data_IF_027666848524
#
_entry.id   IF_027666848524
#
_cell.length_a   1.000
_cell.length_b   1.000
_cell.length_c   1.000
_cell.angle_alpha   90.00
_cell.angle_beta   90.00
_cell.angle_gamma   90.00
#
_symmetry.space_group_name_H-M   'P 1'
#
loop_
_entity.id
_entity.type
_entity.pdbx_description
1 polymer ?
#
# COMPACT_ATOMS: atom_id res chain seq x y z
N UNK A 1 2.52 18.40 42.23
CA UNK A 1 1.18 17.54 41.90
C UNK A 1 0.77 18.12 40.38
N UNK A 2 1.08 17.22 39.53
CA UNK A 2 0.38 18.13 38.04
C UNK A 2 -0.89 17.08 38.16
N UNK A 3 -1.82 17.62 37.86
CA UNK A 3 -3.29 16.97 37.66
C UNK A 3 -3.53 15.49 36.84
N UNK A 4 -3.56 14.06 37.13
CA UNK A 4 -3.90 13.10 36.15
C UNK A 4 -5.49 13.57 35.71
N UNK A 5 -4.82 13.67 34.57
CA UNK A 5 -6.32 13.63 33.18
C UNK A 5 -6.32 11.95 33.20
N UNK A 6 -7.19 11.20 33.67
CA UNK A 6 -7.91 10.15 33.62
C UNK A 6 -8.23 10.29 31.87
N UNK A 7 -7.48 9.25 31.05
CA UNK A 7 -7.41 9.92 29.49
C UNK A 7 -9.04 8.16 29.04
N UNK A 8 -9.98 8.91 29.23
CA UNK A 8 -10.96 8.26 28.47
C UNK A 8 -10.44 7.38 27.20
N UNK A 9 -10.78 6.18 26.73
CA UNK A 9 -10.30 5.22 26.17
C UNK A 9 -11.03 5.15 24.71
N UNK A 10 -12.08 6.46 24.55
CA UNK A 10 -12.47 6.38 23.19
C UNK A 10 -12.39 7.73 22.68
N UNK A 11 -11.23 8.79 23.12
CA UNK A 11 -10.96 9.78 22.54
C UNK A 11 -9.77 9.80 21.95
N UNK A 12 -9.07 8.89 21.58
CA UNK A 12 -7.81 8.88 20.98
C UNK A 12 -7.75 7.91 19.85
N UNK A 13 -8.87 8.44 19.18
CA UNK A 13 -9.06 6.87 17.51
C UNK A 13 -9.41 7.97 16.84
N UNK A 14 -9.27 9.65 17.44
CA UNK A 14 -8.80 10.87 15.96
C UNK A 14 -8.13 10.36 14.96
N UNK A 15 -8.68 11.05 14.05
CA UNK A 15 -7.82 11.11 12.27
C UNK A 15 -6.58 11.75 12.36
N UNK A 16 -5.85 11.00 12.24
CA UNK A 16 -4.24 11.01 12.66
C UNK A 16 -3.80 12.28 11.04
N UNK A 17 -3.57 12.90 11.19
CA UNK A 17 -2.85 13.77 9.92
C UNK A 17 -1.56 13.35 9.51
N UNK A 18 -1.19 12.91 8.26
CA UNK A 18 -0.22 11.83 8.20
C UNK A 18 -0.34 10.71 7.55
N UNK A 19 0.96 9.90 7.57
CA UNK A 19 0.79 8.63 7.28
C UNK A 19 1.16 7.38 8.24
N UNK A 20 1.23 6.29 7.66
CA UNK A 20 1.03 5.00 8.01
C UNK A 20 2.27 3.86 7.38
N UNK A 21 3.24 4.00 7.99
CA UNK A 21 4.12 2.89 7.56
C UNK A 21 4.34 1.91 8.53
N UNK A 22 4.57 0.53 7.86
CA UNK A 22 4.49 -0.62 8.17
C UNK A 22 5.38 -1.76 7.49
N UNK A 23 5.85 -2.54 8.19
CA UNK A 23 6.82 -3.62 7.34
C UNK A 23 6.41 -4.61 8.01
N UNK A 24 7.52 -5.59 7.01
CA UNK A 24 7.67 -6.93 7.49
C UNK A 24 9.01 -7.68 6.36
N UNK A 25 9.34 -8.58 7.40
CA UNK A 25 10.52 -9.28 6.20
C UNK A 25 11.32 -8.38 5.32
N UNK A 26 11.42 -6.90 5.74
CA UNK A 26 12.60 -5.83 4.74
C UNK A 26 11.38 -5.44 3.37
N UNK A 27 9.81 -5.84 3.43
CA UNK A 27 8.79 -5.60 2.58
C UNK A 27 8.06 -4.78 3.61
N UNK A 28 8.00 -3.11 2.48
CA UNK A 28 7.70 -2.08 3.59
C UNK A 28 6.29 -1.41 2.56
N UNK A 29 5.35 -1.04 3.53
CA UNK A 29 4.32 -0.44 2.62
C UNK A 29 4.05 0.88 3.64
N UNK A 30 3.38 1.98 2.41
CA UNK A 30 2.93 3.09 3.20
C UNK A 30 1.33 3.55 2.92
N UNK A 31 0.87 4.01 3.51
CA UNK A 31 -0.90 4.22 3.22
C UNK A 31 -1.10 5.63 4.13
N UNK A 32 -1.98 6.68 3.19
CA UNK A 32 -2.04 8.34 3.64
C UNK A 32 -3.03 8.18 5.04
N UNK A 33 -3.11 9.18 5.36
CA UNK A 33 -3.99 9.59 6.30
C UNK A 33 -5.77 9.41 6.07
N UNK A 34 -5.94 9.36 4.46
CA UNK A 34 -7.08 8.89 3.87
C UNK A 34 -7.24 7.13 4.02
N UNK A 35 -5.70 6.64 4.39
CA UNK A 35 -6.24 5.14 3.81
C UNK A 35 -5.41 4.62 2.88
N UNK A 36 -5.74 5.46 1.53
CA UNK A 36 -5.25 5.05 0.32
C UNK A 36 -3.38 4.75 0.38
N UNK A 37 -3.39 3.24 -0.14
CA UNK A 37 -1.98 2.63 -0.71
C UNK A 37 -0.79 3.72 -1.47
N UNK A 38 -0.03 4.03 -1.22
CA UNK A 38 1.30 5.14 -1.26
C UNK A 38 2.27 4.47 -2.20
N UNK A 39 2.70 3.22 -1.49
CA UNK A 39 3.97 3.35 -1.70
C UNK A 39 4.19 1.42 -1.13
N UNK A 40 5.08 0.59 -2.17
CA UNK A 40 5.35 -0.62 -1.19
C UNK A 40 6.88 -0.26 -1.70
N UNK A 41 7.89 -1.13 -1.26
CA UNK A 41 9.17 -1.02 -1.05
C UNK A 41 9.98 -2.02 -0.24
N UNK A 42 10.86 -2.81 -1.39
CA UNK A 42 11.29 -3.59 -0.80
C UNK A 42 12.87 -3.85 -1.08
N UNK A 43 13.67 -4.36 -0.45
CA UNK A 43 15.28 -4.56 -0.43
C UNK A 43 15.29 -5.94 -1.01
N UNK A 44 16.07 -6.31 -2.21
CA UNK A 44 16.27 -7.49 -1.94
C UNK A 44 17.98 -8.03 -2.19
N UNK A 45 17.89 -8.80 -1.55
CA UNK A 45 19.59 -9.69 -1.25
C UNK A 45 20.14 -9.82 -2.80
N UNK A 46 21.32 -9.04 -2.45
CA UNK A 46 22.30 -8.73 -3.12
C UNK A 46 22.10 -7.71 -4.21
N UNK A 47 21.35 -6.95 -3.83
CA UNK A 47 20.87 -5.23 -4.67
C UNK A 47 21.93 -4.37 -3.87
N UNK A 48 22.21 -3.42 -4.07
CA UNK A 48 22.68 -2.45 -3.81
C UNK A 48 21.57 -1.25 -3.07
N UNK A 49 20.51 -0.85 -3.75
CA UNK A 49 19.47 -0.48 -3.37
C UNK A 49 18.12 -0.81 -3.13
N UNK A 50 17.09 -0.60 -2.59
CA UNK A 50 15.80 -0.95 -2.81
C UNK A 50 15.25 -0.47 -3.86
N UNK A 51 14.02 -1.26 -4.03
CA UNK A 51 13.46 -1.17 -4.99
C UNK A 51 11.93 -0.74 -4.28
N UNK A 52 11.12 0.19 -5.41
CA UNK A 52 9.43 0.62 -4.91
C UNK A 52 8.69 0.65 -5.91
N UNK A 53 7.32 0.55 -5.66
CA UNK A 53 6.38 0.73 -6.82
C UNK A 53 5.80 2.11 -6.54
N UNK A 54 5.41 2.74 -7.20
CA UNK A 54 5.55 4.20 -7.87
C UNK A 54 3.92 4.48 -8.94
N UNK A 55 3.64 5.59 -8.51
CA UNK A 55 2.77 6.30 -9.80
C UNK A 55 3.77 6.76 -10.63
N UNK A 56 2.98 6.71 -12.39
CA UNK A 56 3.85 7.29 -12.99
C UNK A 56 4.65 8.49 -13.20
N UNK A 57 3.34 9.79 -12.27
CA UNK A 57 4.24 10.94 -12.27
C UNK A 57 4.48 11.60 -11.10
N UNK A 58 5.46 10.23 -10.44
CA UNK A 58 6.08 10.51 -9.26
C UNK A 58 7.21 10.61 -9.13
N UNK A 59 8.32 11.79 -8.86
CA UNK A 59 9.30 11.91 -9.23
C UNK A 59 10.12 11.28 -8.91
N UNK A 60 11.49 11.16 -9.90
CA UNK A 60 12.33 10.03 -9.68
C UNK A 60 13.26 9.73 -8.59
N UNK A 61 13.81 8.92 -7.91
CA UNK A 61 14.88 8.84 -6.72
C UNK A 61 15.53 9.97 -6.36
N UNK A 62 16.09 10.40 -7.12
CA UNK A 62 17.47 11.78 -6.98
C UNK A 62 16.98 12.67 -6.69
N UNK A 63 15.42 13.16 -7.15
CA UNK A 63 14.26 14.24 -6.55
C UNK A 63 14.34 14.59 -5.42
N UNK A 64 15.37 14.03 -4.53
CA UNK A 64 14.88 13.31 -3.25
C UNK A 64 13.90 14.71 -2.71
N UNK A 65 13.93 15.88 -2.64
CA UNK A 65 13.29 16.28 -2.10
C UNK A 65 12.04 17.08 -2.37
N UNK A 66 12.40 17.17 -3.93
CA UNK A 66 10.62 17.43 -4.61
C UNK A 66 9.71 15.91 -4.31
N UNK A 67 10.38 14.87 -4.61
CA UNK A 67 9.66 13.50 -4.68
C UNK A 67 8.82 13.26 -2.94
N UNK A 68 9.66 13.88 -2.31
CA UNK A 68 9.52 14.03 -0.08
C UNK A 68 8.24 14.98 -0.75
N UNK A 69 7.86 16.27 -0.78
CA UNK A 69 7.15 16.97 -0.81
C UNK A 69 5.65 16.17 -1.61
N UNK A 70 5.61 16.12 -2.75
CA UNK A 70 5.16 14.87 -3.74
C UNK A 70 4.20 13.61 -2.38
N UNK A 71 5.37 13.11 -2.09
CA UNK A 71 4.53 11.94 -1.23
C UNK A 71 3.56 12.46 0.04
N UNK A 72 4.74 13.45 0.83
CA UNK A 72 4.15 13.89 2.04
C UNK A 72 2.34 14.94 1.28
N UNK A 73 2.26 15.39 0.35
CA UNK A 73 1.22 16.20 -0.21
C UNK A 73 -0.10 14.94 0.00
N UNK A 74 0.80 13.74 -1.26
CA UNK A 74 -0.84 12.42 -1.12
C UNK A 74 -0.97 12.03 -0.33
N UNK A 75 0.10 11.46 1.01
CA UNK A 75 -0.51 11.13 2.47
C UNK A 75 -1.36 11.90 2.85
N UNK A 76 -1.25 13.25 3.10
CA UNK A 76 -2.54 14.27 3.20
C UNK A 76 -3.91 14.54 2.80
N UNK A 77 -4.05 13.92 1.26
CA UNK A 77 -4.87 14.58 0.16
C UNK A 77 -6.00 13.12 0.59
N UNK A 78 -7.33 14.71 1.34
CA UNK A 78 -8.52 13.51 1.07
C UNK A 78 -9.13 12.68 0.12
N UNK A 79 -8.58 12.87 -1.42
CA UNK A 79 -9.05 12.66 -2.60
C UNK A 79 -9.09 10.64 -3.07
N UNK A 80 -7.89 10.36 -2.18
CA UNK A 80 -8.18 8.77 -2.59
C UNK A 80 -7.93 8.34 -3.83
N UNK A 81 -7.32 9.75 -5.06
CA UNK A 81 -7.42 9.37 -6.32
C UNK A 81 -5.92 9.31 -6.11
N UNK A 82 -5.08 9.61 -5.23
CA UNK A 82 -3.22 9.24 -5.64
C UNK A 82 -2.99 8.29 -5.13
N UNK A 83 -2.61 7.16 -5.98
CA UNK A 83 -2.11 6.03 -5.35
C UNK A 83 -1.53 4.92 -6.49
N UNK A 84 -0.58 4.12 -5.73
CA UNK A 84 -1.04 2.56 -6.20
C UNK A 84 -1.48 1.31 -5.73
N UNK A 85 -2.39 2.16 -4.75
CA UNK A 85 -3.79 1.41 -4.53
C UNK A 85 -4.97 1.06 -5.04
N UNK A 86 -5.78 0.81 -4.77
CA UNK A 86 -7.15 0.00 -5.41
C UNK A 86 -8.49 1.68 -5.78
N UNK A 87 -8.44 1.85 -6.78
CA UNK A 87 -9.71 3.28 -6.32
C UNK A 87 -11.17 2.37 -6.31
N UNK A 88 -12.25 3.19 -5.94
CA UNK A 88 -13.25 2.52 -5.32
C UNK A 88 -14.29 3.42 -5.61
N UNK A 89 -15.46 3.24 -6.24
CA UNK A 89 -15.91 4.30 -6.77
C UNK A 89 -16.95 4.85 -5.82
N UNK A 90 -17.24 3.83 -5.08
CA UNK A 90 -18.21 4.24 -3.78
C UNK A 90 -18.42 4.85 -2.88
N UNK A 91 -16.23 5.44 -2.69
CA UNK A 91 -16.07 6.29 -1.62
C UNK A 91 -15.53 7.63 -2.55
N UNK A 92 -15.83 7.70 -3.92
CA UNK A 92 -15.42 8.97 -4.27
C UNK A 92 -16.16 10.01 -4.14
N UNK A 93 -17.65 10.17 -3.51
CA UNK A 93 -18.27 10.85 -3.19
C UNK A 93 -18.43 11.28 -1.29
N UNK A 94 -18.26 12.53 -1.05
CA UNK A 94 -18.52 12.41 0.12
C UNK A 94 -17.59 11.78 1.63
N UNK A 95 -16.43 11.38 1.12
CA UNK A 95 -15.59 10.56 1.62
C UNK A 95 -15.49 11.25 3.39
N UNK A 96 -15.66 10.43 4.51
CA UNK A 96 -15.34 10.44 5.68
C UNK A 96 -14.59 9.36 6.38
N UNK A 97 -13.18 9.59 6.54
CA UNK A 97 -12.92 8.76 7.89
C UNK A 97 -12.92 9.24 9.38
N UNK A 98 -13.56 8.05 9.76
CA UNK A 98 -14.38 8.10 11.15
C UNK A 98 -13.03 7.95 12.32
N UNK A 99 -12.67 6.85 12.22
CA UNK A 99 -11.15 7.15 12.85
C UNK A 99 -10.27 5.90 11.97
N UNK A 100 -9.29 5.66 12.80
CA UNK A 100 -7.91 4.95 12.18
C UNK A 100 -7.18 4.55 13.26
N UNK A 101 -6.66 2.99 13.19
CA UNK A 101 -5.82 2.41 14.53
C UNK A 101 -4.89 1.82 13.94
N UNK A 102 -4.44 1.14 14.85
CA UNK A 102 -3.10 -0.07 14.62
C UNK A 102 -3.29 -1.18 15.25
N UNK A 103 -3.67 -2.06 14.47
CA UNK A 103 -4.04 -3.23 15.05
C UNK A 103 -2.52 -4.03 15.27
N UNK A 104 -2.68 -4.83 16.48
CA UNK A 104 -1.36 -5.23 17.21
C UNK A 104 -0.26 -4.36 17.13
N UNK A 105 -0.79 -3.07 17.23
CA UNK A 105 0.49 -1.85 16.89
C UNK A 105 1.54 -1.80 15.81
N UNK A 106 0.85 -2.29 14.78
CA UNK A 106 1.45 -2.39 13.80
C UNK A 106 0.51 -2.14 12.24
N UNK A 107 -0.37 -2.88 12.33
CA UNK A 107 -1.02 -3.14 10.96
C UNK A 107 -2.23 -1.49 10.86
N UNK A 108 -2.06 -1.11 9.93
CA UNK A 108 -3.44 0.08 9.62
C UNK A 108 -4.71 -0.40 9.48
N UNK A 109 -5.40 0.30 10.29
CA UNK A 109 -6.86 0.14 10.05
C UNK A 109 -7.91 1.09 9.88
N UNK A 110 -8.57 1.09 9.00
CA UNK A 110 -9.55 2.34 9.17
C UNK A 110 -11.12 2.36 8.58
N UNK A 111 -11.45 2.79 9.61
CA UNK A 111 -13.46 3.14 9.41
C UNK A 111 -13.50 4.07 8.98
N UNK A 112 -14.40 4.19 7.33
CA UNK A 112 -14.38 4.94 6.14
C UNK A 112 -15.83 4.86 6.01
N UNK A 113 -16.70 6.12 6.13
CA UNK A 113 -17.90 6.50 5.45
C UNK A 113 -17.89 7.18 4.17
N UNK A 114 -19.23 6.94 3.46
CA UNK A 114 -19.63 7.55 2.36
C UNK A 114 -20.61 7.84 2.59
N UNK A 115 -21.40 8.38 1.75
CA UNK A 115 -23.44 8.62 1.56
C UNK A 115 -23.96 7.19 1.59
N UNK A 116 -23.55 6.31 1.16
CA UNK A 116 -24.11 4.93 0.69
C UNK A 116 -23.51 3.51 1.54
N UNK A 117 -22.17 3.95 1.93
CA UNK A 117 -21.56 2.61 2.38
C UNK A 117 -20.44 3.11 3.44
N UNK A 118 -20.57 2.06 4.52
CA UNK A 118 -19.49 2.12 5.48
C UNK A 118 -18.65 0.95 5.14
N UNK A 119 -17.46 0.79 5.67
CA UNK A 119 -15.81 0.32 5.23
C UNK A 119 -15.03 0.27 6.26
N UNK A 120 -15.08 -1.30 6.36
CA UNK A 120 -13.52 -1.59 7.22
C UNK A 120 -12.55 -1.78 6.04
N UNK A 121 -11.43 -0.80 6.42
CA UNK A 121 -10.04 -1.15 5.93
C UNK A 121 -9.14 -1.36 6.36
N UNK A 122 -8.60 -2.54 6.02
CA UNK A 122 -7.40 -3.03 6.80
C UNK A 122 -6.21 -3.57 5.77
N UNK A 123 -4.88 -3.32 6.45
CA UNK A 123 -3.51 -3.52 5.90
C UNK A 123 -3.11 -4.74 6.95
N UNK A 124 -1.97 -5.55 5.95
CA UNK A 124 -1.52 -6.61 6.85
C UNK A 124 -0.13 -6.51 5.46
N UNK A 125 0.76 -7.02 6.18
CA UNK A 125 2.34 -8.22 5.21
C UNK A 125 2.54 -9.07 5.80
N UNK A 126 2.31 -10.42 4.68
CA UNK A 126 2.46 -11.64 5.43
C UNK A 126 3.55 -11.84 3.81
N UNK A 127 4.28 -13.15 3.88
CA UNK A 127 5.27 -13.98 2.94
C UNK A 127 5.76 -13.19 2.40
N UNK A 128 6.07 -11.92 2.15
CA UNK A 128 6.34 -10.81 1.30
C UNK A 128 5.28 -10.49 0.12
N UNK A 129 4.40 -10.24 0.84
CA UNK A 129 2.85 -9.83 0.38
C UNK A 129 2.20 -8.86 0.83
N UNK A 130 1.92 -7.90 0.22
CA UNK A 130 1.29 -6.79 1.46
C UNK A 130 -0.28 -6.47 0.48
N UNK A 131 -1.46 -7.07 1.93
CA UNK A 131 -2.76 -7.20 1.88
C UNK A 131 -3.65 -5.77 2.27
N UNK A 132 -4.36 -5.75 0.84
CA UNK A 132 -5.55 -4.90 1.59
C UNK A 132 -6.87 -5.35 1.32
N UNK A 133 -7.77 -5.59 2.45
CA UNK A 133 -8.91 -5.99 2.52
C UNK A 133 -9.95 -4.73 2.98
N UNK A 134 -10.72 -4.51 2.06
CA UNK A 134 -11.77 -4.07 1.98
C UNK A 134 -13.50 -4.31 2.26
N UNK A 135 -13.65 -4.67 3.40
CA UNK A 135 -14.96 -4.77 4.10
C UNK A 135 -16.01 -4.01 4.16
N UNK A 136 -17.02 -3.77 3.33
CA UNK A 136 -17.72 -3.40 2.36
C UNK A 136 -19.34 -3.44 3.55
N UNK A 137 -20.40 -2.57 4.18
CA UNK A 137 -21.08 -2.57 4.88
C UNK A 137 -22.39 -1.59 4.18
N UNK A 138 -23.43 -2.07 4.11
CA UNK A 138 -24.45 -1.45 3.09
C UNK A 138 -25.99 -1.99 3.84
N UNK A 139 -25.92 -2.40 5.03
CA UNK A 139 -26.45 -2.17 6.10
C UNK A 139 -27.31 -0.92 6.87
N UNK A 140 -26.53 -0.17 6.77
CA UNK A 140 -27.28 1.76 7.15
C UNK A 140 -27.50 2.07 5.30
N UNK A 141 -28.79 1.94 5.76
CA UNK A 141 -30.03 2.82 4.91
C UNK A 141 -29.04 3.66 4.72
N UNK A 142 -28.89 4.19 3.32
CA UNK A 142 -28.38 5.09 2.23
C UNK A 142 -29.41 6.66 2.06
N UNK A 143 -29.31 7.57 2.05
CA UNK A 143 -30.06 8.82 2.78
C UNK A 143 -31.61 8.47 1.89
N UNK A 144 -31.95 8.06 1.29
CA UNK A 144 -32.60 7.40 0.36
C UNK A 144 -33.53 6.23 0.61
N UNK A 145 -33.12 5.43 1.56
CA UNK A 145 -34.02 4.13 2.08
C UNK A 145 -33.82 3.04 1.25
N UNK A 146 -32.91 2.88 0.07
CA UNK A 146 -32.55 1.75 -0.58
C UNK A 146 -31.33 1.15 -0.39
N UNK A 147 -31.20 -0.12 -0.37
CA UNK A 147 -29.45 -0.74 -0.95
C UNK A 147 -29.16 -0.19 -1.91
N UNK A 148 -27.76 -0.34 -2.21
CA UNK A 148 -27.38 -0.22 -3.68
C UNK A 148 -27.59 -1.54 -4.26
N UNK A 149 -28.13 -1.78 -5.40
CA UNK A 149 -28.66 -2.65 -6.40
C UNK A 149 -27.51 -3.46 -7.18
N UNK A 150 -25.98 -3.06 -6.63
CA UNK A 150 -25.05 -3.50 -7.03
C UNK A 150 -23.33 -3.37 -7.03
N UNK A 151 -22.73 -4.51 -6.91
CA UNK A 151 -21.48 -3.86 -5.98
C UNK A 151 -20.81 -2.62 -6.54
N UNK A 152 -19.63 -1.99 -5.51
CA UNK A 152 -19.14 -0.85 -6.17
C UNK A 152 -18.01 -1.21 -7.30
N UNK A 153 -17.74 -0.39 -8.40
CA UNK A 153 -16.74 -0.17 -9.16
C UNK A 153 -15.17 -0.61 -8.35
N UNK A 154 -14.55 -1.29 -8.46
CA UNK A 154 -13.60 -1.80 -8.30
C UNK A 154 -12.32 -1.54 -9.39
N UNK A 155 -11.27 -0.73 -9.29
CA UNK A 155 -10.37 0.01 -10.65
C UNK A 155 -8.36 -0.45 -9.97
N UNK A 156 -8.02 -0.86 -10.70
CA UNK A 156 -6.56 -1.47 -10.57
C UNK A 156 -5.45 -0.67 -11.83
N UNK A 157 -4.81 0.21 -11.08
CA UNK A 157 -3.56 0.41 -12.04
C UNK A 157 -2.54 -0.70 -12.99
N UNK A 158 -2.64 -0.35 -13.95
CA UNK A 158 -1.53 -1.46 -14.56
C UNK A 158 -0.13 -0.72 -15.56
N UNK A 159 -0.16 0.69 -15.22
CA UNK A 159 0.95 1.83 -15.31
C UNK A 159 2.06 2.27 -14.18
N UNK A 160 1.87 1.26 -13.02
CA UNK A 160 2.84 1.58 -11.93
C UNK A 160 3.92 1.41 -12.40
N UNK A 161 5.09 1.87 -11.97
CA UNK A 161 6.63 1.99 -12.49
C UNK A 161 7.34 1.11 -11.28
N UNK A 162 8.10 0.13 -11.28
CA UNK A 162 9.00 -0.18 -10.62
C UNK A 162 10.09 0.92 -10.49
N UNK A 163 10.99 1.12 -9.41
CA UNK A 163 11.79 2.49 -9.57
C UNK A 163 12.82 1.47 -8.44
N UNK A 164 14.05 1.89 -9.08
CA UNK A 164 15.39 1.47 -8.02
C UNK A 164 15.82 3.00 -7.22
N UNK A 165 15.52 2.63 -5.82
CA UNK A 165 15.98 3.30 -4.81
C UNK A 165 17.07 4.18 -4.95
N UNK A 166 17.68 4.28 -5.63
CA UNK A 166 18.80 4.98 -5.77
C UNK A 166 18.79 6.50 -5.79
N UNK A 167 19.45 7.30 -4.86
CA UNK A 167 19.13 8.69 -4.57
C UNK A 167 20.46 9.26 -5.17
N UNK A 168 21.58 8.84 -5.45
CA UNK A 168 23.29 9.25 -5.85
C UNK A 168 23.32 9.53 -7.08
N UNK A 169 22.64 8.55 -7.88
CA UNK A 169 23.12 8.31 -9.55
C UNK A 169 22.27 9.49 -9.93
N UNK A 170 23.15 10.74 -10.85
CA UNK A 170 22.40 11.26 -11.66
C UNK A 170 21.76 11.72 -12.54
N UNK A 171 20.61 12.17 -12.99
CA UNK A 171 19.49 12.32 -13.84
C UNK A 171 20.10 11.58 -15.55
N UNK A 172 19.58 10.30 -15.65
CA UNK A 172 20.50 9.59 -17.17
C UNK A 172 21.18 8.93 -16.54
N UNK A 173 21.37 8.52 -15.89
CA UNK A 173 22.65 7.83 -15.50
C UNK A 173 22.21 6.46 -14.52
N UNK A 174 21.00 6.50 -14.69
CA UNK A 174 20.08 5.15 -13.48
C UNK A 174 18.70 5.02 -14.63
N UNK A 175 19.07 4.14 -15.90
CA UNK A 175 18.49 4.19 -17.00
C UNK A 175 17.24 3.52 -16.51
N UNK A 176 17.15 2.21 -15.23
CA UNK A 176 15.94 2.05 -14.88
C UNK A 176 15.12 2.58 -14.45
N UNK A 177 15.67 4.23 -13.70
CA UNK A 177 14.43 4.68 -13.32
C UNK A 177 13.41 5.27 -14.43
N UNK A 178 14.29 5.43 -15.43
CA UNK A 178 13.33 6.35 -16.99
C UNK A 178 11.96 6.13 -17.05
N UNK A 179 10.63 6.61 -17.09
CA UNK A 179 9.80 6.16 -17.62
C UNK A 179 9.38 5.57 -18.64
N UNK A 180 10.31 5.84 -19.77
CA UNK A 180 10.18 5.26 -21.10
C UNK A 180 11.71 4.55 -21.09
N UNK A 181 12.20 3.93 -20.63
CA UNK A 181 12.84 2.40 -20.89
C UNK A 181 12.70 1.33 -21.15
N UNK A 182 13.03 1.13 -21.87
CA UNK A 182 12.75 0.03 -22.74
C UNK A 182 12.68 -1.43 -22.40
N UNK A 183 13.21 -1.75 -20.95
CA UNK A 183 12.66 -2.49 -20.43
C UNK A 183 11.27 -2.76 -19.38
N UNK A 184 10.73 -1.74 -19.59
CA UNK A 184 9.15 -2.35 -19.18
C UNK A 184 8.35 -3.08 -20.12
N UNK A 185 7.85 -3.92 -19.88
CA UNK A 185 7.11 -4.55 -20.29
C UNK A 185 5.54 -4.10 -20.10
N UNK A 186 4.59 -4.03 -21.41
CA UNK A 186 3.48 -3.32 -21.24
C UNK A 186 2.53 -4.19 -20.25
N UNK A 187 1.72 -3.82 -19.17
CA UNK A 187 0.49 -4.50 -18.59
C UNK A 187 -0.23 -5.90 -18.95
N UNK A 188 -0.01 -6.63 -18.21
CA UNK A 188 -0.20 -8.02 -18.30
C UNK A 188 -1.17 -8.53 -17.31
N UNK A 189 -2.53 -9.61 -18.20
CA UNK A 189 -3.32 -10.60 -17.74
C UNK A 189 -2.86 -11.51 -17.30
N UNK A 190 -2.02 -12.32 -16.03
CA UNK A 190 -1.66 -13.32 -16.07
C UNK A 190 -2.49 -14.72 -14.86
N UNK A 191 -2.96 -15.80 -15.30
CA UNK A 191 -3.00 -16.54 -13.88
C UNK A 191 -3.99 -15.40 -13.15
N UNK A 192 -5.07 -14.74 -13.89
CA UNK A 192 -6.15 -13.77 -12.88
C UNK A 192 -5.39 -12.37 -11.85
N UNK A 193 -4.36 -12.55 -11.86
CA UNK A 193 -3.33 -11.00 -11.81
C UNK A 193 -3.07 -10.04 -12.53
N UNK A 194 -3.03 -9.10 -12.68
CA UNK A 194 -2.09 -7.78 -13.33
C UNK A 194 -0.32 -8.04 -13.04
N UNK A 195 0.35 -8.19 -13.98
CA UNK A 195 1.36 -8.19 -14.10
C UNK A 195 2.24 -6.97 -14.72
N UNK A 196 2.76 -6.22 -13.86
CA UNK A 196 3.90 -5.42 -14.83
C UNK A 196 5.42 -5.63 -14.61
N UNK A 197 6.40 -5.80 -14.95
CA UNK A 197 7.72 -6.16 -15.34
C UNK A 197 8.55 -4.81 -15.82
N UNK A 198 9.63 -5.08 -15.12
CA UNK A 198 10.61 -4.11 -15.89
C UNK A 198 12.22 -4.94 -15.48
N UNK A 199 12.42 -4.81 -16.64
CA UNK A 199 13.98 -5.55 -17.07
C UNK A 199 15.24 -4.56 -16.75
N UNK A 200 16.22 -5.18 -15.94
CA UNK A 200 17.47 -4.43 -15.68
C UNK A 200 18.40 -4.80 -16.91
N UNK A 201 19.52 -3.65 -16.96
CA UNK A 201 20.68 -3.51 -17.74
C UNK A 201 21.29 -5.34 -17.65
N UNK A 202 21.10 -6.19 -16.89
CA UNK A 202 21.91 -7.26 -16.67
C UNK A 202 21.18 -8.65 -17.30
N UNK A 203 19.56 -7.94 -17.22
CA UNK A 203 18.60 -8.80 -17.76
C UNK A 203 17.71 -9.85 -16.70
N UNK A 204 18.09 -9.50 -15.19
CA UNK A 204 17.14 -9.37 -14.47
C UNK A 204 15.77 -8.90 -14.05
N UNK A 205 15.03 -10.08 -13.74
CA UNK A 205 13.53 -9.20 -14.12
C UNK A 205 12.67 -8.70 -12.79
N UNK A 206 12.21 -7.20 -12.20
CA UNK A 206 11.45 -7.20 -11.55
C UNK A 206 10.23 -7.05 -11.91
N UNK A 207 9.51 -7.35 -10.95
CA UNK A 207 7.88 -7.39 -11.15
C UNK A 207 7.34 -6.77 -9.81
N UNK A 208 5.86 -6.37 -10.50
CA UNK A 208 4.71 -6.06 -9.39
C UNK A 208 3.78 -6.73 -10.12
N UNK A 209 2.81 -7.86 -9.05
CA UNK A 209 1.53 -8.16 -9.12
C UNK A 209 0.86 -7.75 -8.18
N UNK A 210 -0.56 -7.51 -8.67
CA UNK A 210 -1.67 -7.56 -8.17
C UNK A 210 -2.95 -8.31 -8.22
N UNK A 211 -3.32 -8.96 -7.39
CA UNK A 211 -4.80 -10.34 -7.46
C UNK A 211 -5.44 -9.83 -5.96
N UNK A 212 -6.79 -10.04 -6.76
CA UNK A 212 -7.87 -9.91 -5.53
C UNK A 212 -8.76 -11.55 -5.51
N UNK A 213 -8.83 -11.46 -4.67
CA UNK A 213 -9.80 -12.48 -3.25
C UNK A 213 -10.34 -12.52 -2.47
N UNK A 214 -11.31 -13.29 -2.06
CA UNK A 214 -11.90 -13.23 -0.89
C UNK A 214 -11.59 -14.64 0.22
N UNK A 215 -12.32 -14.95 1.19
CA UNK A 215 -12.44 -15.64 1.62
C UNK A 215 -12.64 -17.38 0.54
N UNK A 216 -13.34 -17.26 -0.12
CA UNK A 216 -13.99 -18.57 -1.13
C UNK A 216 -13.35 -18.97 -2.63
N UNK A 217 -13.13 -17.42 -2.85
CA UNK A 217 -12.23 -17.55 -4.38
C UNK A 217 -11.58 -16.55 -4.74
N UNK A 218 -11.16 -16.68 -5.91
CA UNK A 218 -10.20 -15.74 -6.65
C UNK A 218 -11.40 -14.79 -7.72
N UNK A 219 -11.07 -13.37 -7.63
CA UNK A 219 -12.03 -12.98 -8.15
C UNK A 219 -11.04 -12.98 -9.75
N UNK A 220 -12.32 -12.62 -10.52
CA UNK A 220 -11.34 -11.94 -11.74
C UNK A 220 -11.38 -10.71 -12.14
N UNK A 221 -10.08 -10.46 -12.81
CA UNK A 221 -9.49 -8.67 -13.31
C UNK A 221 -9.53 -9.33 -14.53
N UNK A 222 -10.13 -8.06 -15.26
CA UNK A 222 -10.21 -7.66 -16.76
C UNK A 222 -9.92 -6.44 -16.92
N UNK A 223 -9.85 -6.30 -18.48
CA UNK A 223 -9.41 -4.82 -19.21
C UNK A 223 -10.32 -4.15 -18.58
N UNK A 224 -10.06 -3.03 -18.60
CA UNK A 224 -11.81 -1.79 -18.37
C UNK A 224 -11.78 -1.47 -19.94
N UNK A 225 -13.04 -1.68 -19.95
CA UNK A 225 -13.13 -1.47 -21.42
C UNK A 225 -12.78 0.51 -21.97
N UNK A 226 -12.40 0.51 -23.09
CA UNK A 226 -12.33 1.81 -23.49
C UNK A 226 -13.51 2.31 -23.81
N UNK A 227 -14.10 2.84 -22.60
CA UNK A 227 -15.73 3.33 -22.29
C UNK A 227 -15.51 4.67 -21.96
N UNK A 228 -15.84 5.78 -22.78
CA UNK A 228 -16.61 7.01 -22.52
C UNK A 228 -17.89 6.67 -21.27
N UNK A 229 -17.57 6.77 -20.28
CA UNK A 229 -18.70 6.73 -19.27
C UNK A 229 -19.22 7.96 -18.84
N UNK A 230 -20.24 7.97 -18.75
CA UNK A 230 -20.65 9.68 -18.57
C UNK A 230 -20.16 10.73 -17.61
N UNK A 231 -19.96 11.70 -18.13
CA UNK A 231 -19.63 12.87 -16.94
C UNK A 231 -18.60 13.05 -16.71
N UNK A 232 -17.83 11.59 -16.38
CA UNK A 232 -16.08 12.05 -15.98
C UNK A 232 -15.32 12.22 -17.18
N UNK A 233 -14.54 12.75 -17.12
CA UNK A 233 -13.32 13.49 -17.71
C UNK A 233 -12.42 12.84 -17.97
N UNK A 234 -12.15 12.12 -19.24
CA UNK A 234 -10.98 11.27 -19.86
C UNK A 234 -9.77 11.23 -18.58
N UNK A 235 -9.19 12.04 -18.62
CA UNK A 235 -8.19 12.55 -17.43
C UNK A 235 -7.98 11.62 -15.92
N UNK A 236 -9.16 11.37 -15.84
CA UNK A 236 -9.75 10.87 -14.26
C UNK A 236 -9.69 9.54 -13.75
N UNK A 237 -9.29 9.07 -15.77
CA UNK A 237 -9.18 7.49 -15.81
C UNK A 237 -7.99 6.73 -16.27
N UNK A 238 -7.12 7.99 -16.74
CA UNK A 238 -5.74 7.52 -16.77
C UNK A 238 -4.92 6.51 -15.60
N UNK A 239 -4.46 5.10 -16.47
CA UNK A 239 -3.71 4.46 -15.84
C UNK A 239 -4.66 2.79 -15.29
N UNK A 240 -6.01 3.58 -14.91
CA UNK A 240 -7.06 2.93 -14.17
C UNK A 240 -7.46 1.63 -15.22
N UNK A 241 -6.40 0.90 -15.91
CA UNK A 241 -6.60 -0.07 -16.92
C UNK A 241 -7.87 -1.24 -16.87
N UNK A 242 -7.66 -2.09 -15.39
CA UNK A 242 -8.32 -2.93 -15.30
C UNK A 242 -9.30 -2.86 -14.25
N UNK A 243 -10.39 -3.29 -14.09
CA UNK A 243 -11.66 -3.63 -13.27
C UNK A 243 -11.64 -5.39 -12.27
N UNK A 244 -12.10 -5.02 -11.27
CA UNK A 244 -12.14 -5.98 -10.75
C UNK A 244 -13.73 -6.69 -10.90
N UNK A 245 -13.91 -7.64 -11.46
CA UNK A 245 -15.65 -8.28 -12.02
C UNK A 245 -16.19 -9.27 -11.00
N UNK A 246 -16.85 -8.57 -10.28
CA UNK A 246 -17.74 -9.25 -9.29
C UNK A 246 -18.06 -10.63 -9.88
N UNK A 247 -18.59 -11.64 -8.87
CA UNK A 247 -19.19 -12.75 -9.86
C UNK A 247 -20.59 -12.50 -9.47
N UNK A 248 -21.79 -13.74 -9.86
CA UNK A 248 -23.18 -13.46 -9.44
C UNK A 248 -23.85 -13.26 -8.00
N UNK A 249 -22.73 -14.09 -7.48
CA UNK A 249 -22.70 -13.77 -5.90
C UNK A 249 -22.89 -13.11 -5.72
N UNK A 250 -22.00 -11.67 -5.12
CA UNK A 250 -21.88 -10.46 -5.04
C UNK A 250 -23.23 -9.56 -4.72
N UNK A 251 -23.79 -10.01 -5.83
CA UNK A 251 -25.04 -9.42 -5.88
C UNK A 251 -26.33 -9.83 -4.79
N UNK A 252 -26.22 -10.63 -4.47
CA UNK A 252 -26.82 -11.69 -3.68
C UNK A 252 -26.53 -11.33 -2.34
N UNK A 253 -25.28 -11.40 -2.06
CA UNK A 253 -24.67 -11.01 -0.58
C UNK A 253 -24.98 -9.73 -0.48
N UNK A 254 -25.01 -8.59 -1.17
CA UNK A 254 -25.51 -7.43 -0.40
C UNK A 254 -27.12 -7.29 -0.41
N UNK A 255 -27.99 -7.66 -1.33
CA UNK A 255 -29.19 -8.57 -0.96
C UNK A 255 -29.63 -8.43 0.23
N UNK A 256 -28.94 -10.09 0.50
CA UNK A 256 -29.18 -11.15 1.42
C UNK A 256 -28.25 -10.40 2.89
N UNK A 257 -27.19 -9.97 2.74
CA UNK A 257 -26.89 -10.00 4.04
C UNK A 257 -26.27 -8.19 4.35
N UNK A 258 -26.13 -7.50 2.92
CA UNK A 258 -25.95 -5.48 2.85
C UNK A 258 -24.45 -5.82 3.32
N UNK A 259 -23.75 -7.19 2.81
CA UNK A 259 -22.31 -6.93 2.83
C UNK A 259 -21.42 -7.44 1.87
N UNK A 260 -20.00 -7.17 1.78
CA UNK A 260 -19.50 -7.64 0.67
C UNK A 260 -17.75 -7.23 1.28
N UNK A 261 -16.94 -8.23 0.72
CA UNK A 261 -15.81 -8.19 1.19
C UNK A 261 -14.79 -8.70 -0.47
N UNK A 262 -13.43 -7.87 -0.52
CA UNK A 262 -12.45 -8.42 -1.33
C UNK A 262 -11.18 -7.94 -0.86
N UNK A 263 -10.24 -8.73 -0.53
CA UNK A 263 -8.78 -8.13 -0.75
C UNK A 263 -8.16 -8.23 -1.70
N UNK A 264 -6.92 -7.55 -1.81
CA UNK A 264 -6.61 -7.17 -2.56
C UNK A 264 -4.66 -7.14 -2.22
N UNK A 265 -3.99 -8.11 -3.00
CA UNK A 265 -2.46 -8.41 -2.92
C UNK A 265 -1.58 -7.91 -3.55
N UNK A 266 -0.85 -7.50 -3.36
CA UNK A 266 0.35 -6.73 -4.09
C UNK A 266 1.65 -7.60 -3.30
N UNK A 267 2.11 -7.75 -4.64
CA UNK A 267 3.48 -8.37 -4.77
C UNK A 267 4.83 -8.03 -5.40
N UNK A 268 5.88 -7.06 -4.82
CA UNK A 268 6.70 -7.06 -5.33
C UNK A 268 8.26 -7.63 -5.45
N UNK A 269 8.49 -7.94 -6.67
CA UNK A 269 9.71 -9.12 -6.81
C UNK A 269 10.58 -9.15 -7.43
N UNK A 270 11.35 -9.82 -7.41
CA UNK A 270 13.09 -9.39 -8.15
C UNK A 270 13.46 -11.27 -8.74
N UNK A 271 14.07 -11.18 -9.76
CA UNK A 271 14.48 -12.50 -10.40
C UNK A 271 14.05 -13.71 -9.33
N UNK A 272 12.71 -13.90 -9.18
CA UNK A 272 11.94 -15.20 -8.93
C UNK A 272 10.95 -15.16 -9.50
N UNK A 273 10.07 -16.87 -9.97
CA UNK A 273 8.74 -16.46 -10.84
C UNK A 273 7.61 -16.30 -9.65
N UNK A 274 7.12 -15.78 -10.36
CA UNK A 274 5.67 -15.34 -9.78
C UNK A 274 4.85 -16.04 -8.94
N UNK A 275 4.54 -15.44 -7.87
CA UNK A 275 3.56 -16.53 -7.02
C UNK A 275 2.81 -17.00 -7.54
N UNK A 276 1.69 -18.04 -7.78
CA UNK A 276 0.53 -18.28 -7.99
C UNK A 276 -0.35 -18.10 -7.47
N UNK A 277 -1.74 -17.96 -7.70
CA UNK A 277 -2.70 -17.25 -7.17
C UNK A 277 -3.00 -18.19 -6.05
N UNK A 278 -3.23 -19.59 -6.61
CA UNK A 278 -3.76 -20.65 -5.10
C UNK A 278 -2.71 -20.48 -3.83
N UNK A 279 -1.65 -19.93 -3.91
CA UNK A 279 -0.84 -19.99 -2.84
C UNK A 279 -1.52 -18.86 -1.71
N UNK A 280 -1.53 -17.85 -2.78
CA UNK A 280 -2.25 -16.40 -2.14
C UNK A 280 -3.32 -16.50 -1.20
N UNK A 281 -4.58 -17.37 -1.72
CA UNK A 281 -5.14 -17.51 -1.08
C UNK A 281 -5.47 -18.52 0.25
N UNK A 282 -4.17 -19.51 -0.06
CA UNK A 282 -4.44 -20.22 1.41
C UNK A 282 -3.48 -18.97 2.60
N UNK A 283 -2.70 -18.11 2.04
CA UNK A 283 -2.22 -16.71 2.89
C UNK A 283 -3.47 -16.15 3.53
N UNK A 284 -4.68 -15.97 2.96
CA UNK A 284 -5.39 -14.92 3.50
C UNK A 284 -6.53 -15.77 4.27
N UNK A 285 -6.61 -17.10 4.63
CA UNK A 285 -7.54 -17.54 5.50
C UNK A 285 -6.88 -17.31 6.95
N UNK A 286 -5.33 -16.89 6.86
CA UNK A 286 -4.10 -16.77 7.90
C UNK A 286 -4.29 -15.07 8.30
N UNK A 287 -4.94 -13.93 7.32
CA UNK A 287 -5.07 -12.70 7.72
C UNK A 287 -6.23 -12.20 8.55
N UNK A 288 -6.83 -12.97 8.96
CA UNK A 288 -7.87 -12.28 10.54
C UNK A 288 -6.61 -12.41 11.45
N UNK A 289 -6.68 -10.62 11.31
CA UNK A 289 -5.69 -9.92 12.35
C UNK A 289 -6.21 -10.31 13.81
N UNK A 290 -7.76 -9.70 13.85
CA UNK A 290 -8.50 -10.05 15.48
C UNK A 290 -8.43 -11.86 15.77
N UNK A 291 -7.50 -12.61 15.01
CA UNK A 291 -7.75 -13.88 15.68
C UNK A 291 -6.02 -14.21 15.50
N UNK A 292 -5.38 -13.34 15.11
CA UNK A 292 -3.66 -13.71 14.99
C UNK A 292 -3.49 -13.86 16.56
N UNK A 293 -2.64 -14.34 17.04
CA UNK A 293 -1.74 -14.31 18.16
C UNK A 293 -1.23 -13.30 18.41
N UNK A 294 -1.22 -12.61 19.29
CA UNK A 294 -0.22 -11.29 19.29
C UNK A 294 0.51 -10.77 20.77
N UNK A 295 0.98 -10.94 21.26
CA UNK A 295 2.03 -10.88 22.57
C UNK A 295 3.00 -9.21 22.23
N UNK A 296 2.05 -8.33 22.95
CA UNK A 296 2.99 -6.87 23.01
C UNK A 296 4.11 -7.20 23.90
N UNK A 297 5.78 -6.64 23.05
CA UNK A 297 6.62 -6.99 23.53
C UNK A 297 6.47 -5.58 25.16
N UNK A 298 7.20 -5.52 25.89
CA UNK A 298 6.98 -4.83 27.01
C UNK A 298 8.37 -4.02 26.88
N UNK A 299 8.53 -2.97 27.01
CA UNK A 299 10.03 -2.11 27.10
C UNK A 299 10.12 -0.98 27.96
N UNK A 300 8.92 -0.60 28.49
CA UNK A 300 8.53 0.47 29.49
C UNK A 300 7.47 0.15 30.65
N UNK A 301 7.55 1.31 31.63
CA UNK A 301 6.48 1.39 32.19
C UNK A 301 5.14 2.23 31.68
N UNK A 302 5.39 2.52 30.61
CA UNK A 302 4.92 3.53 29.59
C UNK A 302 4.12 2.91 28.31
N UNK A 303 2.68 3.03 28.37
CA UNK A 303 2.05 2.49 27.49
C UNK A 303 2.27 2.95 26.31
N UNK A 304 2.26 4.17 26.01
CA UNK A 304 2.35 5.18 24.77
C UNK A 304 4.13 5.13 24.12
N UNK A 305 4.98 5.11 25.25
CA UNK A 305 6.30 4.55 24.66
C UNK A 305 6.11 3.77 24.08
N UNK A 306 5.70 2.37 25.00
CA UNK A 306 5.90 0.86 24.46
C UNK A 306 5.44 0.80 22.58
N UNK A 307 4.42 1.38 22.61
CA UNK A 307 3.56 1.79 21.53
C UNK A 307 4.33 2.06 20.11
N UNK A 308 5.18 3.64 20.78
CA UNK A 308 5.56 4.14 20.02
C UNK A 308 7.66 3.27 19.73
N UNK A 309 7.77 2.43 20.55
CA UNK A 309 9.32 1.40 20.43
C UNK A 309 8.51 0.06 19.75
N UNK A 310 7.52 -0.44 20.21
CA UNK A 310 7.24 -1.52 18.83
C UNK A 310 7.01 -1.11 17.55
N UNK A 311 6.28 -0.56 16.77
CA UNK A 311 6.26 0.21 16.04
C UNK A 311 7.55 0.70 15.44
N UNK A 312 8.61 1.23 15.56
CA UNK A 312 9.63 1.67 15.27
C UNK A 312 10.80 0.30 15.72
N UNK A 313 11.14 -0.35 16.56
CA UNK A 313 12.20 -0.96 17.07
C UNK A 313 11.90 -2.90 16.71
N UNK A 314 10.24 -3.31 16.90
CA UNK A 314 10.37 -4.08 16.36
C UNK A 314 9.16 -4.44 14.90
N UNK A 315 8.54 -3.64 14.75
CA UNK A 315 7.68 -3.74 13.59
C UNK A 315 8.14 -3.23 11.82
N UNK A 316 9.15 -1.81 12.11
CA UNK A 316 9.20 -0.92 10.89
C UNK A 316 10.34 -1.41 10.79
N UNK A 317 11.43 -1.68 11.59
CA UNK A 317 12.80 -2.03 11.05
C UNK A 317 13.43 -1.34 10.22
N UNK A 318 13.07 0.17 9.53
CA UNK A 318 13.70 0.06 8.38
C UNK A 318 14.52 1.35 9.38
N UNK A 319 15.72 1.01 9.46
CA UNK A 319 17.06 2.08 9.19
C UNK A 319 17.30 3.15 8.16
N UNK A 320 16.32 4.19 7.77
CA UNK A 320 16.81 4.67 6.40
C UNK A 320 18.41 5.13 6.48
N UNK A 321 19.47 4.54 5.75
CA UNK A 321 20.60 4.78 5.45
C UNK A 321 20.98 5.49 4.26
N UNK A 322 21.23 6.88 4.45
CA UNK A 322 21.55 7.83 3.62
C UNK A 322 22.64 8.52 3.02
N UNK A 323 23.30 7.80 2.12
CA UNK A 323 24.88 8.38 2.01
C UNK A 323 24.88 9.61 2.23
N UNK A 324 25.61 10.51 2.80
CA UNK A 324 25.99 12.33 2.52
C UNK A 324 27.22 11.93 1.90
N UNK A 325 27.03 12.81 0.52
CA UNK A 325 28.24 12.81 -0.48
C UNK A 325 29.15 14.00 0.80
N UNK A 326 30.48 12.85 0.60
CA UNK A 326 31.97 13.27 1.25
C UNK A 326 32.23 13.75 0.01
N UNK A 327 32.92 15.30 0.75
CA UNK A 327 33.25 16.33 -0.30
C UNK A 327 35.12 15.73 -0.11
N UNK A 328 35.36 14.75 0.06
CA UNK A 328 36.68 14.03 0.23
C UNK A 328 36.98 13.10 -0.21
N UNK A 329 37.75 12.25 -1.36
CA UNK A 329 37.79 11.29 -1.93
C UNK A 329 37.73 10.38 -1.30
N UNK A 330 37.17 9.79 -0.85
CA UNK A 330 36.81 8.65 0.28
C UNK A 330 36.35 7.70 0.20
N UNK A 331 36.70 6.66 -0.54
CA UNK A 331 36.18 5.45 -1.21
C UNK A 331 34.80 4.54 -0.34
N UNK A 332 34.65 5.03 0.85
CA UNK A 332 33.69 4.42 1.22
C UNK A 332 32.64 5.84 1.80
N UNK A 333 30.95 6.02 1.44
CA UNK A 333 30.49 7.25 1.70
C UNK A 333 30.07 7.47 2.96
N UNK A 334 29.92 8.59 3.73
CA UNK A 334 29.27 8.47 4.93
C UNK A 334 28.13 8.29 4.84
N UNK A 335 27.53 7.87 6.12
CA UNK A 335 25.96 7.31 5.97
C UNK A 335 25.30 8.10 6.97
N UNK A 336 24.27 8.79 6.48
CA UNK A 336 23.33 9.40 8.10
C UNK A 336 22.30 8.61 7.90
N UNK A 337 22.04 7.95 9.47
CA UNK A 337 20.29 6.94 9.78
C UNK A 337 19.27 7.68 10.12
N UNK A 338 18.57 7.50 9.74
CA UNK A 338 17.39 8.02 9.53
C UNK A 338 16.16 6.74 10.11
N UNK A 339 15.08 7.44 10.77
CA UNK A 339 14.17 6.28 11.26
C UNK A 339 12.97 5.77 10.12
N UNK A 340 13.43 5.65 8.77
CA UNK A 340 12.89 4.29 8.03
C UNK A 340 11.80 5.29 7.40
N UNK A 341 11.15 6.18 8.01
CA UNK A 341 9.62 6.45 8.01
C UNK A 341 9.02 6.44 6.41
N UNK A 342 9.65 7.75 5.99
CA UNK A 342 9.22 8.40 4.63
C UNK A 342 9.94 7.77 3.28
N UNK A 343 11.38 6.63 3.29
CA UNK A 343 11.68 6.80 2.09
C UNK A 343 12.76 5.45 1.87
N UNK A 344 12.60 4.25 2.85
CA UNK A 344 12.97 3.36 2.47
C UNK A 344 14.60 3.11 1.69
N UNK A 345 15.78 3.93 2.43
CA UNK A 345 16.91 3.85 1.98
C UNK A 345 17.72 2.90 2.50
N UNK A 346 18.34 1.97 1.72
CA UNK A 346 19.44 1.36 1.92
C UNK A 346 19.15 0.37 3.30
N UNK A 347 18.42 -0.74 3.02
CA UNK A 347 18.48 -1.72 4.14
C UNK A 347 20.10 -2.33 4.53
N UNK A 348 20.69 -2.25 5.31
CA UNK A 348 21.76 -3.05 6.32
C UNK A 348 21.72 -4.00 6.25
N UNK A 349 21.62 -4.93 6.04
CA UNK A 349 21.73 -6.15 7.07
C UNK A 349 22.63 -6.28 7.93
N UNK A 350 21.87 -6.39 8.99
CA UNK A 350 22.34 -6.61 10.79
C UNK A 350 21.96 -5.16 11.43
N UNK A 351 21.40 -5.22 12.18
CA UNK A 351 21.91 -3.92 13.44
C UNK A 351 21.92 -5.00 14.64
N UNK A 352 23.07 -6.03 14.90
CA UNK A 352 23.15 -6.84 15.28
C UNK A 352 24.13 -8.20 14.63
N UNK A 353 25.30 -8.61 15.66
CA UNK A 353 26.12 -9.59 14.89
C UNK A 353 25.24 -11.19 15.55
#
# INVERSE_FOLDING_TARGET
MLPSRSFDSTSDRAKKNGYYSFGDEGLTATVGASGQLLRISRHFPGKRAGFCVDEPDMEEPFRVTPRLKQFLYRAEDPSFENGIGTYVDALHLNRQVYYSELIHDRWPAFKIGSLDVNLDLQYAILDGTVYQTFKFDYSQITRNGSKPTSPPIIRLRGDSLIRNLDYITLPGQNPFNNTDDSGYKPARLEGGSIFREHEDEDGKQSFFSIMAFNDEHVFEIVEAPTLQIGEMPADYLLGWDYLLKWDEQASKDIDQYGRLSVTMAYRLGYDQSPVRPVDTVQSAEQLDLSTMPYEAQIFSNNPNLDVCLRKNLEHVLSVCSIPVVSTRGDEVPTIALTCGDVDSHFVSTAASL
#
